data_IF_496725128213
#
_entry.id   IF_496725128213
#
_cell.length_a   1.000
_cell.length_b   1.000
_cell.length_c   1.000
_cell.angle_alpha   90.00
_cell.angle_beta   90.00
_cell.angle_gamma   90.00
#
_symmetry.space_group_name_H-M   'P 1'
#
loop_
_entity.id
_entity.type
_entity.pdbx_description
1 polymer ?
#
# COMPACT_ATOMS: atom_id res chain seq x y z
N UNK A 1 6.60 25.03 18.11
CA UNK A 1 6.59 23.90 18.57
C UNK A 1 5.68 23.67 17.75
N UNK A 2 6.00 22.09 17.43
CA UNK A 2 5.16 21.00 16.90
C UNK A 2 3.99 21.03 17.39
N UNK A 3 2.48 20.97 16.94
CA UNK A 3 1.40 20.84 17.33
C UNK A 3 1.17 19.27 17.41
N UNK A 4 0.75 18.81 18.95
CA UNK A 4 0.54 17.44 18.89
C UNK A 4 -0.26 16.72 18.14
N UNK A 5 -1.07 17.16 17.68
CA UNK A 5 -1.72 16.72 16.54
C UNK A 5 -1.45 16.52 14.99
N UNK A 6 -0.53 17.72 14.75
CA UNK A 6 0.53 17.75 13.45
C UNK A 6 1.35 16.34 13.23
N UNK A 7 2.37 16.32 14.64
CA UNK A 7 3.25 15.22 14.72
C UNK A 7 2.18 13.74 14.78
N UNK A 8 1.15 13.84 15.51
CA UNK A 8 0.73 12.58 15.14
C UNK A 8 -0.15 12.52 14.01
N UNK A 9 -0.26 13.13 13.29
CA UNK A 9 -1.01 12.82 11.51
C UNK A 9 0.67 12.88 10.91
N UNK A 10 1.17 13.24 11.19
CA UNK A 10 2.87 12.81 10.34
C UNK A 10 2.76 11.74 10.45
N UNK A 11 3.16 11.15 11.67
CA UNK A 11 3.67 9.66 12.51
C UNK A 11 2.92 8.64 11.72
N UNK A 12 1.58 9.09 11.91
CA UNK A 12 0.16 7.90 10.81
C UNK A 12 0.85 8.23 9.43
N UNK A 13 0.97 8.94 8.90
CA UNK A 13 1.48 9.07 7.20
C UNK A 13 1.94 8.23 7.19
N UNK A 14 3.12 8.49 7.90
CA UNK A 14 4.70 7.62 7.81
C UNK A 14 4.03 6.29 7.95
N UNK A 15 3.50 5.84 8.83
CA UNK A 15 3.32 4.09 9.02
C UNK A 15 2.54 4.02 8.62
N UNK A 16 1.20 3.96 7.85
CA UNK A 16 0.33 3.70 6.31
C UNK A 16 1.21 3.84 5.45
N UNK A 17 1.88 4.57 5.02
CA UNK A 17 3.02 4.62 3.92
C UNK A 17 3.70 3.54 3.79
N UNK A 18 4.88 3.43 4.63
CA UNK A 18 5.37 2.72 5.35
C UNK A 18 4.84 1.32 4.85
N UNK A 19 3.44 0.71 5.37
CA UNK A 19 3.40 -0.72 5.63
C UNK A 19 2.39 -1.07 4.46
N UNK A 20 1.87 0.06 3.80
CA UNK A 20 0.92 0.22 2.22
C UNK A 20 1.90 -0.46 1.75
N UNK A 21 3.13 0.06 2.05
CA UNK A 21 4.45 -0.24 0.46
C UNK A 21 4.99 -1.72 1.00
N UNK A 22 5.64 -1.78 1.80
CA UNK A 22 5.74 -2.98 2.59
C UNK A 22 5.22 -4.43 2.41
N UNK A 23 3.63 -3.75 2.59
CA UNK A 23 2.75 -4.47 1.86
C UNK A 23 3.04 -4.96 0.50
N UNK A 24 2.84 -3.84 -0.57
CA UNK A 24 2.93 -4.27 -1.77
C UNK A 24 4.15 -4.94 -2.20
N UNK A 25 5.28 -4.82 -1.46
CA UNK A 25 6.81 -5.14 -1.79
C UNK A 25 6.81 -6.99 -2.09
N UNK A 26 5.83 -7.53 -0.58
CA UNK A 26 6.09 -8.82 -0.18
C UNK A 26 5.51 -9.72 -0.89
N UNK A 27 5.67 -10.83 -1.19
CA UNK A 27 5.35 -11.98 -2.62
C UNK A 27 4.35 -12.73 -1.59
N UNK A 28 3.71 -12.25 -0.42
CA UNK A 28 3.23 -13.54 0.45
C UNK A 28 1.81 -12.86 0.82
N UNK A 29 1.02 -12.47 -0.37
CA UNK A 29 -0.44 -12.15 -0.40
C UNK A 29 -0.71 -13.57 -0.53
N UNK A 30 -0.91 -14.25 -1.59
CA UNK A 30 -1.14 -16.17 -1.38
C UNK A 30 -0.15 -16.84 -0.93
N UNK A 31 -0.39 -17.72 0.03
CA UNK A 31 0.70 -18.88 0.45
C UNK A 31 -0.19 -19.94 0.11
N UNK A 32 0.37 -21.07 -0.63
CA UNK A 32 0.16 -22.49 -1.05
C UNK A 32 0.72 -23.18 0.01
N UNK A 33 -0.61 -23.63 0.92
CA UNK A 33 -0.57 -24.60 2.42
C UNK A 33 1.00 -26.07 2.19
N UNK A 34 0.76 -26.79 1.47
CA UNK A 34 2.10 -28.00 0.99
C UNK A 34 3.38 -27.46 0.59
N UNK A 35 3.64 -26.42 -0.82
CA UNK A 35 4.34 -26.61 -1.46
C UNK A 35 5.31 -25.03 -0.90
N UNK A 36 4.71 -24.44 0.38
CA UNK A 36 5.30 -23.14 0.34
C UNK A 36 5.27 -21.86 -1.09
N UNK A 37 5.29 -22.33 -1.63
CA UNK A 37 4.83 -21.15 -2.96
C UNK A 37 3.70 -19.71 -2.23
N UNK A 38 4.42 -19.11 -2.87
CA UNK A 38 3.95 -17.71 -2.32
C UNK A 38 3.73 -16.70 -3.44
N UNK A 39 2.31 -16.35 -3.97
CA UNK A 39 2.00 -14.86 -4.67
C UNK A 39 2.19 -14.13 -4.51
N UNK A 40 2.58 -12.87 -4.57
CA UNK A 40 2.45 -11.28 -4.46
C UNK A 40 1.95 -10.43 -5.75
N UNK A 41 1.60 -9.64 -5.86
CA UNK A 41 1.11 -8.07 -6.85
C UNK A 41 2.18 -8.28 -7.90
N UNK A 42 3.55 -7.92 -7.47
CA UNK A 42 4.07 -8.16 -8.76
C UNK A 42 5.51 -9.14 -8.54
N UNK A 43 5.65 -10.14 -7.20
CA UNK A 43 6.68 -10.49 -6.92
C UNK A 43 5.76 -12.35 -6.59
N UNK A 44 6.71 -12.86 -7.44
CA UNK A 44 6.13 -13.92 -6.86
C UNK A 44 7.56 -15.44 -6.42
N UNK A 45 7.58 -16.34 -5.59
CA UNK A 45 8.32 -17.37 -5.17
C UNK A 45 7.93 -18.76 -5.08
N UNK A 46 8.47 -19.51 -6.38
CA UNK A 46 7.79 -20.53 -5.96
C UNK A 46 9.13 -21.53 -5.58
N UNK A 47 8.78 -23.07 -5.51
CA UNK A 47 9.46 -23.44 -4.84
C UNK A 47 10.51 -24.28 -6.23
N UNK A 48 11.60 -24.25 -6.65
CA UNK A 48 12.43 -24.84 -8.04
C UNK A 48 12.45 -26.38 -7.66
N UNK A 49 11.36 -26.56 -8.85
CA UNK A 49 11.22 -28.45 -9.26
C UNK A 49 12.71 -28.93 -9.63
N UNK A 50 13.65 -28.54 -8.73
CA UNK A 50 15.15 -29.25 -9.39
C UNK A 50 15.09 -30.63 -8.63
N UNK A 51 14.32 -30.85 -7.65
CA UNK A 51 14.31 -31.88 -7.18
C UNK A 51 13.20 -32.98 -7.85
N UNK A 52 12.77 -32.60 -9.08
CA UNK A 52 12.09 -33.44 -9.98
C UNK A 52 12.99 -34.20 -12.04
N UNK A 53 14.25 -33.47 -11.24
CA UNK A 53 15.16 -34.10 -12.08
C UNK A 53 16.25 -34.77 -11.58
N UNK A 54 15.86 -34.97 -10.25
CA UNK A 54 16.98 -36.01 -9.85
C UNK A 54 17.10 -37.28 -9.99
N UNK A 55 17.58 -38.02 -10.87
CA UNK A 55 17.35 -39.65 -10.53
C UNK A 55 17.21 -40.28 -9.08
N UNK A 56 16.63 -40.80 -9.04
CA UNK A 56 16.30 -42.10 -7.54
C UNK A 56 18.08 -42.68 -7.04
N UNK A 57 17.98 -41.75 -6.26
CA UNK A 57 19.59 -41.80 -5.42
C UNK A 57 20.68 -40.99 -5.12
N UNK A 58 20.21 -39.66 -5.11
CA UNK A 58 21.31 -38.67 -4.82
C UNK A 58 20.01 -37.62 -3.52
N UNK A 59 20.69 -37.15 -2.56
CA UNK A 59 20.33 -36.62 -1.53
C UNK A 59 19.64 -35.41 -1.64
N UNK A 60 18.43 -34.87 -1.50
CA UNK A 60 17.64 -33.68 -1.78
C UNK A 60 18.38 -32.76 -1.18
N UNK A 61 19.27 -31.61 -2.44
CA UNK A 61 19.53 -30.23 -1.90
C UNK A 61 18.72 -29.58 -1.22
N UNK A 62 19.32 -28.28 -0.42
CA UNK A 62 19.15 -27.74 0.59
C UNK A 62 17.59 -26.80 -0.22
N UNK A 63 16.09 -26.64 0.14
CA UNK A 63 15.30 -26.11 -0.53
C UNK A 63 15.75 -24.74 -1.03
N UNK A 64 16.13 -25.08 -2.26
CA UNK A 64 16.21 -23.73 -3.29
C UNK A 64 14.61 -23.03 -3.74
N UNK A 65 14.53 -21.87 -3.04
CA UNK A 65 13.03 -21.05 -3.44
C UNK A 65 13.33 -19.94 -4.20
N UNK A 66 12.85 -19.92 -5.55
CA UNK A 66 13.40 -19.22 -6.54
C UNK A 66 12.07 -17.64 -6.81
N UNK A 67 12.18 -16.97 -6.19
CA UNK A 67 11.79 -15.99 -6.22
C UNK A 67 11.89 -14.86 -7.49
N UNK A 68 11.25 -14.46 -7.83
CA UNK A 68 10.92 -13.52 -9.72
C UNK A 68 10.06 -12.61 -9.17
N UNK A 69 10.15 -11.74 -10.15
CA UNK A 69 9.46 -10.70 -10.42
C UNK A 69 8.18 -11.02 -11.90
N UNK A 70 7.22 -10.67 -11.40
CA UNK A 70 6.37 -10.81 -12.61
C UNK A 70 6.41 -10.24 -14.35
N UNK A 71 7.27 -10.50 -15.03
CA UNK A 71 7.50 -10.21 -16.28
C UNK A 71 9.20 -9.31 -16.00
N UNK A 72 10.55 -9.87 -16.62
CA UNK A 72 11.69 -9.49 -16.17
C UNK A 72 11.91 -8.17 -16.53
N UNK A 73 11.48 -7.49 -16.86
CA UNK A 73 11.11 -5.97 -17.15
C UNK A 73 9.53 -5.41 -17.12
N UNK A 74 8.84 -5.18 -16.00
CA UNK A 74 7.07 -4.38 -15.78
C UNK A 74 6.38 -4.61 -16.70
N UNK A 75 6.65 -5.81 -17.71
CA UNK A 75 5.72 -6.10 -18.61
C UNK A 75 4.03 -6.44 -18.19
N UNK A 76 3.57 -5.52 -18.31
CA UNK A 76 2.15 -5.46 -17.74
C UNK A 76 1.37 -6.44 -17.95
N UNK A 77 1.45 -7.15 -19.69
CA UNK A 77 0.84 -7.70 -20.40
C UNK A 77 1.17 -9.07 -19.85
N UNK A 78 1.96 -9.83 -19.33
CA UNK A 78 2.35 -10.89 -19.13
C UNK A 78 1.93 -11.08 -17.72
N UNK A 79 1.40 -10.32 -16.82
CA UNK A 79 0.39 -10.79 -15.27
C UNK A 79 -0.81 -11.48 -15.77
N UNK A 80 -0.97 -12.99 -14.73
CA UNK A 80 -2.16 -13.45 -15.35
C UNK A 80 -3.54 -13.12 -15.41
N UNK A 81 -4.10 -12.02 -15.21
CA UNK A 81 -5.03 -11.40 -15.49
C UNK A 81 -5.74 -10.26 -15.60
N UNK A 82 -6.23 -9.59 -16.48
CA UNK A 82 -6.50 -7.89 -16.39
C UNK A 82 -7.20 -7.27 -15.08
N UNK A 83 -7.39 -8.30 -14.01
CA UNK A 83 -7.88 -7.49 -12.60
C UNK A 83 -7.00 -7.88 -11.82
N UNK A 84 -5.92 -8.16 -12.57
CA UNK A 84 -4.74 -8.55 -11.55
C UNK A 84 -4.09 -7.29 -11.78
N UNK A 85 -3.72 -6.92 -12.90
CA UNK A 85 -2.98 -5.47 -13.31
C UNK A 85 -3.86 -4.67 -13.10
N UNK A 86 -4.94 -4.43 -13.34
CA UNK A 86 -5.50 -3.29 -12.28
C UNK A 86 -5.62 -3.35 -11.11
N UNK A 87 -5.40 -4.43 -10.01
CA UNK A 87 -5.51 -4.12 -8.62
C UNK A 87 -3.46 -3.37 -8.30
N UNK A 88 -2.90 -4.28 -9.28
CA UNK A 88 -1.26 -3.62 -8.21
C UNK A 88 -1.22 -2.37 -9.53
N UNK A 89 -1.58 -1.62 -10.49
CA UNK A 89 -1.74 -0.60 -10.92
C UNK A 89 -1.97 0.45 -9.30
N UNK A 90 -3.71 0.44 -9.66
CA UNK A 90 -4.69 0.75 -8.08
C UNK A 90 -4.03 0.88 -6.91
N UNK A 91 -3.53 -0.50 -6.18
CA UNK A 91 -2.67 -0.41 -4.99
C UNK A 91 -1.77 0.21 -4.65
N UNK A 92 -0.56 -0.05 -5.92
CA UNK A 92 0.83 0.31 -6.44
C UNK A 92 0.80 2.02 -6.35
N UNK A 93 -0.79 2.62 -7.59
CA UNK A 93 -0.56 4.02 -7.52
C UNK A 93 -1.21 4.78 -5.99
N UNK A 94 -1.63 3.97 -5.34
CA UNK A 94 -1.96 4.74 -3.75
C UNK A 94 -0.75 4.65 -3.05
N UNK A 95 0.23 3.42 -2.96
CA UNK A 95 1.09 3.35 -2.39
C UNK A 95 2.12 4.96 -2.54
N UNK A 96 2.29 4.59 -3.82
CA UNK A 96 2.96 6.40 -4.16
C UNK A 96 2.16 7.52 -4.38
N UNK A 97 1.00 7.58 -3.93
CA UNK A 97 0.16 9.12 -3.41
C UNK A 97 0.49 8.88 -2.61
N UNK A 98 0.24 7.92 -1.33
CA UNK A 98 0.49 8.44 -0.19
C UNK A 98 1.90 8.23 0.81
N UNK A 99 2.99 8.14 -0.14
CA UNK A 99 4.56 8.33 -0.07
C UNK A 99 4.85 9.84 -0.34
N UNK A 100 4.01 10.73 -1.38
CA UNK A 100 4.36 11.67 -1.62
C UNK A 100 3.55 12.50 -0.11
N UNK A 101 2.17 11.98 -0.01
CA UNK A 101 1.64 13.03 1.09
C UNK A 101 2.44 12.80 2.82
N UNK A 102 3.17 11.74 2.30
CA UNK A 102 3.74 11.46 4.11
C UNK A 102 4.70 12.72 3.85
N UNK A 103 5.79 12.81 2.81
CA UNK A 103 6.64 13.53 2.34
C UNK A 103 6.36 15.07 2.21
N UNK A 104 5.05 15.59 1.93
CA UNK A 104 4.49 16.84 2.05
C UNK A 104 4.58 16.72 3.72
N UNK A 105 3.83 15.87 4.35
CA UNK A 105 3.04 15.99 6.05
C UNK A 105 4.88 16.64 6.53
N UNK A 106 5.63 15.85 6.30
CA UNK A 106 7.10 16.02 7.11
C UNK A 106 7.54 17.33 6.84
N UNK A 107 7.56 17.72 5.74
CA UNK A 107 8.14 18.96 5.01
C UNK A 107 7.11 20.45 5.42
N UNK A 108 6.19 20.11 5.95
CA UNK A 108 5.10 20.83 6.62
C UNK A 108 5.51 20.85 8.31
N UNK A 109 5.63 19.74 8.60
CA UNK A 109 6.04 19.68 10.00
C UNK A 109 8.04 20.65 10.23
N UNK A 110 8.49 20.50 9.08
CA UNK A 110 10.07 20.60 8.98
C UNK A 110 9.51 22.55 8.75
N UNK A 111 8.94 23.06 8.10
CA UNK A 111 9.23 24.54 7.36
C UNK A 111 7.74 25.09 7.54
N UNK A 112 7.52 25.61 8.38
CA UNK A 112 6.16 25.94 8.86
C UNK A 112 5.69 27.14 8.49
N UNK A 113 6.68 28.21 7.90
CA UNK A 113 6.71 29.18 7.33
C UNK A 113 6.26 29.50 6.37
N UNK A 114 5.98 28.15 4.79
CA UNK A 114 5.71 28.54 3.66
C UNK A 114 4.26 27.65 3.69
N UNK A 115 3.52 27.07 4.58
CA UNK A 115 2.26 26.40 4.50
C UNK A 115 1.20 27.42 4.31
N UNK A 116 0.15 27.45 2.67
CA UNK A 116 -0.81 28.35 2.99
C UNK A 116 -1.60 27.42 2.88
N UNK A 117 -3.35 27.97 3.89
CA UNK A 117 -4.64 27.19 3.65
C UNK A 117 -4.56 26.05 3.12
N UNK A 118 -4.37 26.12 1.55
CA UNK A 118 -4.61 25.86 0.10
C UNK A 118 -4.02 24.56 0.18
N UNK A 119 -2.70 24.73 0.44
CA UNK A 119 -1.67 23.41 0.44
C UNK A 119 -2.18 22.21 1.93
N UNK A 120 -2.71 22.68 3.01
CA UNK A 120 -3.53 21.70 3.91
C UNK A 120 -4.54 21.23 3.23
N UNK A 121 -5.57 21.52 2.54
CA UNK A 121 -6.72 20.98 2.27
C UNK A 121 -6.28 20.01 0.90
N UNK A 122 -5.69 20.52 -0.12
CA UNK A 122 -5.13 19.70 -0.79
C UNK A 122 -4.63 18.42 -0.32
N UNK A 123 -3.61 17.96 0.64
CA UNK A 123 -3.01 16.82 1.42
C UNK A 123 -4.40 15.98 1.86
N UNK A 124 -5.34 16.64 2.55
CA UNK A 124 -6.80 15.97 2.42
C UNK A 124 -7.43 15.56 2.03
N UNK A 125 -7.31 15.56 0.03
CA UNK A 125 -8.04 15.35 -0.81
C UNK A 125 -7.43 14.16 -0.96
N UNK A 126 -5.87 14.73 -1.33
CA UNK A 126 -4.84 13.83 -2.01
C UNK A 126 -4.70 12.57 -1.26
N UNK A 127 -4.83 12.51 0.18
CA UNK A 127 -5.22 11.26 1.14
C UNK A 127 -5.99 11.21 0.69
N UNK A 128 -7.24 11.08 0.83
CA UNK A 128 -8.53 10.51 0.57
C UNK A 128 -8.42 9.68 -0.76
N UNK A 129 -7.96 10.59 -2.02
CA UNK A 129 -7.64 9.78 -3.01
C UNK A 129 -6.97 8.67 -3.25
N UNK A 130 -5.87 8.54 -2.52
CA UNK A 130 -4.91 7.32 -2.17
C UNK A 130 -5.45 6.33 -1.52
N UNK A 131 -6.57 6.53 -0.56
CA UNK A 131 -7.12 5.51 0.31
C UNK A 131 -8.21 4.93 -0.78
N UNK A 132 -8.75 5.26 -1.77
CA UNK A 132 -9.83 4.98 -2.44
C UNK A 132 -8.94 3.67 -3.17
N UNK A 133 -7.86 4.49 -4.10
CA UNK A 133 -7.23 3.82 -4.77
C UNK A 133 -6.99 2.42 -3.92
N UNK A 134 -6.33 2.48 -2.88
CA UNK A 134 -5.74 1.29 -2.17
C UNK A 134 -6.72 0.41 -1.63
N UNK A 135 -7.93 0.58 -1.40
CA UNK A 135 -8.91 0.02 -1.06
C UNK A 135 -9.63 -0.48 -2.57
N UNK A 136 -9.92 0.19 -3.89
CA UNK A 136 -9.97 -0.39 -5.03
C UNK A 136 -8.97 -1.79 -5.36
N UNK A 137 -7.24 -1.77 -5.36
CA UNK A 137 -6.65 -2.49 -5.43
C UNK A 137 -6.71 -3.66 -4.43
N UNK A 138 -7.04 -3.30 -2.70
CA UNK A 138 -7.70 -4.41 -2.67
C UNK A 138 -8.54 -5.23 -2.81
N UNK A 139 -9.72 -4.86 -3.05
CA UNK A 139 -11.30 -5.28 -3.50
C UNK A 139 -11.03 -6.32 -4.92
N UNK A 140 -10.02 -5.53 -5.78
CA UNK A 140 -10.08 -5.92 -7.34
C UNK A 140 -9.16 -7.62 -7.12
N UNK A 141 -7.75 -7.25 -6.41
CA UNK A 141 -7.10 -8.04 -6.49
C UNK A 141 -7.28 -9.48 -6.33
N UNK A 142 -8.40 -10.26 -5.31
CA UNK A 142 -9.49 -11.60 -5.10
C UNK A 142 -9.97 -11.96 -6.14
N UNK A 143 -10.36 -10.70 -7.22
CA UNK A 143 -11.04 -11.09 -8.21
C UNK A 143 -10.24 -11.96 -9.41
N UNK A 144 -9.01 -11.37 -9.42
CA UNK A 144 -8.33 -12.08 -10.22
C UNK A 144 -8.01 -13.68 -10.02
N UNK A 145 -8.17 -14.33 -9.04
CA UNK A 145 -8.12 -15.66 -8.48
C UNK A 145 -8.42 -16.64 -9.31
N UNK A 146 -9.67 -16.12 -9.78
CA UNK A 146 -10.42 -16.64 -10.55
C UNK A 146 -9.27 -17.38 -12.09
N UNK A 147 -8.35 -16.75 -12.43
CA UNK A 147 -7.75 -17.03 -13.86
C UNK A 147 -7.02 -18.23 -13.97
N UNK A 148 -7.34 -19.26 -14.78
CA UNK A 148 -6.43 -19.87 -15.55
C UNK A 148 -5.12 -20.76 -14.82
N UNK A 149 -4.27 -19.74 -14.82
CA UNK A 149 -3.28 -19.39 -13.91
C UNK A 149 -2.95 -19.24 -12.59
N UNK A 150 -3.86 -18.94 -11.80
CA UNK A 150 -4.09 -19.18 -10.31
C UNK A 150 -4.84 -21.12 -10.19
N UNK A 151 -5.40 -20.96 -10.94
CA UNK A 151 -6.13 -22.34 -10.82
C UNK A 151 -4.96 -23.42 -11.06
N UNK A 152 -4.36 -22.96 -11.79
CA UNK A 152 -3.11 -23.90 -12.17
C UNK A 152 -2.05 -24.36 -11.03
N UNK A 153 -2.04 -23.46 -9.87
CA UNK A 153 -1.18 -23.38 -8.52
C UNK A 153 -1.98 -23.82 -7.48
N UNK A 154 -3.43 -23.17 -7.54
CA UNK A 154 -4.64 -23.22 -6.09
C UNK A 154 -5.93 -23.89 -6.83
N UNK A 155 -5.83 -25.51 -7.12
CA UNK A 155 -6.91 -25.92 -7.57
C UNK A 155 -7.93 -25.46 -6.66
N UNK A 156 -9.33 -25.18 -7.69
CA UNK A 156 -10.68 -25.01 -7.20
C UNK A 156 -10.41 -23.14 -6.16
N UNK A 157 -9.69 -22.34 -6.81
CA UNK A 157 -9.79 -21.33 -6.72
C UNK A 157 -10.50 -20.34 -7.10
N UNK A 158 -11.51 -19.67 -6.48
CA UNK A 158 -12.79 -18.68 -6.94
C UNK A 158 -12.57 -17.49 -6.48
N UNK A 159 -13.52 -16.56 -6.81
CA UNK A 159 -13.32 -14.79 -6.29
C UNK A 159 -13.96 -14.76 -4.81
N UNK A 160 -12.53 -14.21 -4.30
CA UNK A 160 -12.45 -14.09 -2.61
C UNK A 160 -12.50 -15.53 -2.05
N UNK A 161 -12.76 -16.95 -2.61
CA UNK A 161 -12.63 -18.28 -1.94
C UNK A 161 -10.88 -18.50 -2.42
N UNK A 162 -9.85 -18.54 -1.38
CA UNK A 162 -8.99 -19.23 -1.97
C UNK A 162 -9.15 -20.61 -1.76
N UNK A 163 -8.81 -21.68 -2.67
CA UNK A 163 -9.18 -22.89 -2.90
C UNK A 163 -8.65 -24.02 -1.21
N UNK A 164 -8.79 -25.13 -1.22
CA UNK A 164 -8.63 -25.54 -0.21
C UNK A 164 -7.32 -25.73 0.12
N UNK A 165 -6.12 -25.54 -0.89
CA UNK A 165 -5.13 -25.87 -0.82
C UNK A 165 -4.13 -24.18 -0.92
N UNK A 166 -4.98 -23.47 -0.94
CA UNK A 166 -4.44 -22.41 -0.77
C UNK A 166 -4.90 -21.22 1.23
N UNK A 167 -3.90 -20.35 1.11
CA UNK A 167 -4.39 -19.53 2.18
C UNK A 167 -3.80 -17.86 1.95
N UNK A 168 -4.34 -17.30 2.95
CA UNK A 168 -4.39 -15.69 2.36
C UNK A 168 -3.24 -15.74 3.31
N UNK A 169 -1.92 -14.95 2.76
CA UNK A 169 -0.79 -14.36 3.22
C UNK A 169 -0.90 -12.85 3.91
N UNK A 170 0.31 -13.06 4.77
CA UNK A 170 0.64 -12.18 5.77
C UNK A 170 0.39 -10.55 5.30
N UNK A 171 0.97 -10.54 3.96
CA UNK A 171 0.84 -9.38 2.91
C UNK A 171 0.04 -8.74 3.33
N UNK A 172 -1.52 -9.61 2.89
CA UNK A 172 -2.46 -9.10 1.85
C UNK A 172 -3.43 -8.21 3.40
N UNK A 173 -3.30 -8.98 4.54
CA UNK A 173 -3.38 -8.62 6.01
C UNK A 173 -3.47 -7.26 6.25
N UNK A 174 -1.77 -7.26 5.86
CA UNK A 174 -1.05 -6.27 6.46
C UNK A 174 -1.66 -4.92 5.21
N UNK A 175 -2.28 -5.39 4.34
CA UNK A 175 -2.48 -4.13 3.59
C UNK A 175 -4.04 -3.36 3.61
N UNK A 176 -4.73 -4.37 3.94
CA UNK A 176 -5.86 -4.55 4.93
C UNK A 176 -5.53 -3.23 6.32
N UNK A 177 -4.60 -3.35 7.11
CA UNK A 177 -4.54 -2.94 8.49
C UNK A 177 -4.45 -1.33 7.97
N UNK A 178 -3.34 -1.54 6.57
CA UNK A 178 -2.52 -0.24 6.20
C UNK A 178 -3.66 0.06 5.92
N UNK A 179 -4.69 -0.06 5.42
CA UNK A 179 -5.92 0.78 4.31
C UNK A 179 -6.74 1.27 5.52
N UNK A 180 -6.91 0.45 6.62
CA UNK A 180 -7.93 0.83 7.51
C UNK A 180 -7.46 1.62 8.09
N UNK A 181 -6.04 1.64 8.45
CA UNK A 181 -5.09 2.99 9.32
C UNK A 181 -5.37 4.14 8.51
N UNK A 182 -5.36 3.90 7.39
CA UNK A 182 -5.02 5.51 6.35
C UNK A 182 -6.39 5.80 6.31
N UNK A 183 -8.08 5.07 6.58
CA UNK A 183 -8.81 6.15 6.48
C UNK A 183 -8.95 7.15 7.77
N UNK A 184 -8.29 7.09 8.73
CA UNK A 184 -8.40 7.77 9.57
C UNK A 184 -7.22 9.06 9.46
N UNK A 185 -6.46 8.82 8.30
CA UNK A 185 -5.27 9.94 8.10
C UNK A 185 -6.01 11.34 7.75
N UNK A 186 -7.29 11.81 6.59
CA UNK A 186 -7.89 12.39 6.38
C UNK A 186 -8.51 13.29 7.30
N UNK A 187 -9.08 12.24 8.25
CA UNK A 187 -9.48 13.07 9.50
C UNK A 187 -8.68 14.46 10.26
N UNK A 188 -7.79 13.32 10.26
CA UNK A 188 -6.46 13.95 11.38
C UNK A 188 -6.16 15.32 10.43
N UNK A 189 -5.91 15.02 9.24
CA UNK A 189 -5.24 16.50 8.53
C UNK A 189 -6.69 17.51 8.63
N UNK A 190 -7.80 16.85 8.67
CA UNK A 190 -8.59 18.03 8.70
C UNK A 190 -8.54 18.96 10.09
N UNK A 191 -8.48 18.41 11.23
CA UNK A 191 -8.00 18.76 12.44
C UNK A 191 -7.01 19.65 12.85
N UNK A 192 -5.49 19.20 12.37
CA UNK A 192 -4.61 19.46 12.23
C UNK A 192 -4.51 21.40 11.55
N UNK A 193 -5.36 21.61 10.39
CA UNK A 193 -5.69 22.90 9.73
C UNK A 193 -6.35 23.11 10.24
N UNK A 194 -7.19 23.26 11.08
CA UNK A 194 -8.45 24.10 11.93
C UNK A 194 -7.46 24.51 13.06
N UNK A 195 -6.36 23.70 13.70
CA UNK A 195 -5.53 24.00 14.69
C UNK A 195 -4.44 25.04 14.34
N UNK A 196 -4.33 24.95 12.95
CA UNK A 196 -2.89 25.74 12.08
C UNK A 196 -3.75 27.24 12.03
N UNK A 197 -5.28 27.27 11.21
CA UNK A 197 -5.58 28.37 11.03
C UNK A 197 -6.22 29.32 12.54
N UNK A 198 -6.31 28.94 13.18
CA UNK A 198 -6.71 29.28 14.61
C UNK A 198 -5.62 29.81 15.83
N UNK A 199 -4.30 29.29 15.17
CA UNK A 199 -2.78 29.74 15.52
C UNK A 199 -2.48 30.77 14.96
N UNK A 200 -2.33 31.21 13.39
CA UNK A 200 -2.42 32.38 12.47
C UNK A 200 -3.16 33.59 13.06
N UNK A 201 -4.59 33.29 13.53
CA UNK A 201 -5.49 34.69 14.10
C UNK A 201 -4.97 35.06 14.87
N UNK A 202 -4.76 34.13 16.04
CA UNK A 202 -3.95 34.40 17.40
C UNK A 202 -2.19 35.38 17.07
N UNK A 203 -1.67 35.07 16.25
CA UNK A 203 -0.70 35.49 16.23
C UNK A 203 -0.47 36.49 15.70
N UNK A 204 -1.61 36.95 14.16
CA UNK A 204 -2.13 38.17 13.77
C UNK A 204 -3.06 39.10 14.26
N UNK A 205 -2.56 39.73 15.87
CA UNK A 205 -4.06 40.19 16.52
C UNK A 205 -3.64 41.60 16.22
N UNK A 206 -2.61 42.20 15.73
CA UNK A 206 -2.23 43.95 15.01
C UNK A 206 -1.90 43.88 13.42
N UNK A 207 -2.71 42.88 12.61
CA UNK A 207 -2.77 43.80 11.48
C UNK A 207 -4.02 44.23 10.61
N UNK A 208 -4.97 44.77 11.30
CA UNK A 208 -6.27 45.43 11.78
C UNK A 208 -6.11 46.87 11.69
N UNK A 209 -4.97 47.56 12.19
CA UNK A 209 -5.37 49.00 11.69
C UNK A 209 -4.64 49.89 11.46
N UNK A 210 -4.58 49.22 9.98
CA UNK A 210 -3.44 49.91 8.67
C UNK A 210 -4.27 49.83 7.61
N UNK A 211 -5.37 49.87 7.69
CA UNK A 211 -6.04 50.45 6.40
C UNK A 211 -7.20 50.82 6.10
N UNK A 212 -7.00 51.86 6.97
CA UNK A 212 -8.04 52.94 6.39
C UNK A 212 -7.48 54.66 7.04
N UNK A 213 -6.44 54.92 5.78
CA UNK A 213 -6.57 56.49 5.70
C UNK A 213 -6.59 56.68 3.90
#
# INVERSE_FOLDING_TARGET
>A
MLSAVGGLWTLLSLIVAGLSTFSFLQPYWYIHQRTLQSLGMYSFCLQDDLASKIPEGYQAGPFTQACGLFGDYFDFGSLPSDAWQVSCVMYGGGCVVLVICAMISVLVLCLPSSCDTRTAVLTGYVQTTAVVLLTAGLVIFPVGLESSVVQHYCPEASVYRPGTSCQIGWAYLLGIVATALAFFAPFLAQYTDISLDQRRLHSSPNKSSRVVV
#
